data_IF_773833111402
#
_entry.id   IF_773833111402
#
_cell.length_a   1.000
_cell.length_b   1.000
_cell.length_c   1.000
_cell.angle_alpha   90.00
_cell.angle_beta   90.00
_cell.angle_gamma   90.00
#
_symmetry.space_group_name_H-M   'P 1'
#
loop_
_entity.id
_entity.type
_entity.pdbx_description
1 polymer ?
#
# COMPACT_ATOMS: atom_id res chain seq x y z
N UNK A 1 0.00 -14.98 -9.34
CA UNK A 1 -0.84 -14.23 -9.09
C UNK A 1 -0.52 -14.43 -7.30
N UNK A 2 -0.09 -13.30 -6.55
CA UNK A 2 -0.01 -13.61 -4.90
C UNK A 2 -1.29 -13.88 -5.09
N UNK A 3 -1.49 -14.36 -3.61
CA UNK A 3 -2.48 -14.94 -2.69
C UNK A 3 -3.13 -13.84 -2.16
N UNK A 4 -4.33 -13.22 -1.80
CA UNK A 4 -5.10 -12.27 -0.94
C UNK A 4 -5.40 -13.06 0.21
N UNK A 5 -4.62 -12.55 1.11
CA UNK A 5 -4.80 -12.47 2.74
C UNK A 5 -5.98 -12.40 3.06
N UNK A 6 -6.86 -11.07 2.83
CA UNK A 6 -8.12 -10.17 3.32
C UNK A 6 -9.29 -11.67 2.38
N UNK A 7 -9.02 -12.32 1.24
CA UNK A 7 -9.86 -13.16 0.76
C UNK A 7 -9.79 -14.40 1.84
N UNK A 8 -8.94 -15.03 2.84
CA UNK A 8 -8.82 -16.32 3.54
C UNK A 8 -9.53 -15.47 4.69
N UNK A 9 -9.44 -14.49 4.99
CA UNK A 9 -9.96 -13.90 6.83
C UNK A 9 -11.71 -14.64 6.61
N UNK A 10 -11.50 -15.38 8.10
CA UNK A 10 -13.49 -15.54 8.09
C UNK A 10 -13.95 -14.46 7.99
N UNK A 11 -15.31 -14.61 6.90
CA UNK A 11 -16.14 -13.82 7.53
C UNK A 11 -16.69 -12.88 8.68
N UNK A 12 -16.18 -11.36 8.98
CA UNK A 12 -16.53 -10.78 9.81
C UNK A 12 -15.05 -10.99 11.21
N UNK A 13 -14.14 -11.46 10.68
CA UNK A 13 -12.46 -10.80 11.56
C UNK A 13 -11.94 -10.10 10.39
N UNK A 14 -12.30 -8.68 10.95
CA UNK A 14 -11.01 -7.82 10.44
C UNK A 14 -9.94 -7.94 11.54
N UNK A 15 -8.68 -7.15 11.33
CA UNK A 15 -7.69 -6.71 11.76
C UNK A 15 -7.73 -5.83 12.95
N UNK A 16 -7.78 -6.00 14.03
CA UNK A 16 -8.37 -5.38 15.23
C UNK A 16 -7.54 -4.35 15.74
N UNK A 17 -5.96 -4.18 14.90
CA UNK A 17 -4.98 -3.14 15.41
C UNK A 17 -4.21 -3.30 13.98
N UNK A 18 -3.51 -2.07 13.28
CA UNK A 18 -2.66 -2.85 12.46
C UNK A 18 -1.59 -1.22 12.60
N UNK A 19 0.00 -1.55 13.15
CA UNK A 19 0.69 -0.64 13.27
C UNK A 19 1.90 -0.47 11.80
N UNK A 20 1.47 0.59 11.42
CA UNK A 20 2.06 1.33 10.01
C UNK A 20 3.38 1.56 9.87
N UNK A 21 4.33 1.35 9.06
CA UNK A 21 5.36 2.00 9.55
C UNK A 21 6.59 2.27 7.97
N UNK A 22 6.97 3.26 8.07
CA UNK A 22 7.70 3.63 6.51
C UNK A 22 9.20 3.83 7.03
N UNK A 23 9.79 2.41 6.74
CA UNK A 23 11.25 2.22 6.79
C UNK A 23 12.10 2.72 5.75
N UNK A 24 13.02 3.77 5.39
CA UNK A 24 13.72 4.27 4.79
C UNK A 24 15.49 4.49 5.55
N UNK A 25 16.12 3.59 5.09
CA UNK A 25 17.20 3.44 4.98
C UNK A 25 18.06 4.53 4.74
N UNK A 26 18.85 5.32 6.41
CA UNK A 26 19.98 6.23 5.96
C UNK A 26 21.01 6.24 6.72
N UNK A 27 22.44 6.71 6.06
CA UNK A 27 23.50 6.39 6.94
C UNK A 27 23.72 8.32 7.03
N UNK A 28 23.88 8.64 8.59
CA UNK A 28 24.66 9.33 9.04
C UNK A 28 25.88 9.56 9.19
N UNK A 29 26.75 10.11 8.67
CA UNK A 29 28.02 11.05 9.01
C UNK A 29 28.05 11.93 9.69
N UNK A 30 29.05 12.43 10.58
CA UNK A 30 29.45 13.99 10.93
C UNK A 30 31.18 13.67 10.90
N UNK A 31 31.57 14.92 10.20
CA UNK A 31 32.79 15.25 10.39
C UNK A 31 33.19 15.84 11.68
N UNK A 32 34.39 16.10 11.72
CA UNK A 32 34.95 16.77 12.69
C UNK A 32 34.99 18.34 12.82
N UNK A 33 34.80 18.94 11.65
CA UNK A 33 34.18 20.40 12.02
C UNK A 33 32.17 20.10 12.03
N UNK A 34 31.53 19.16 12.96
CA UNK A 34 30.40 19.71 12.96
C UNK A 34 29.26 19.19 11.72
N UNK A 35 29.80 19.17 10.10
CA UNK A 35 29.08 18.91 8.91
C UNK A 35 27.93 17.69 9.31
N UNK A 36 26.91 17.65 9.54
CA UNK A 36 26.25 16.04 9.23
C UNK A 36 25.95 15.86 7.33
N UNK A 37 26.61 14.72 7.01
CA UNK A 37 26.18 14.08 5.80
C UNK A 37 25.28 13.47 6.01
N UNK A 38 24.49 13.17 5.33
CA UNK A 38 23.10 12.36 5.29
C UNK A 38 22.93 12.06 4.06
N UNK A 39 22.93 10.21 3.82
CA UNK A 39 22.89 10.00 2.44
C UNK A 39 21.76 8.47 2.66
N UNK A 40 20.75 8.96 1.69
CA UNK A 40 19.90 8.07 1.64
C UNK A 40 20.07 6.76 0.75
N UNK A 41 20.17 5.19 1.62
CA UNK A 41 20.21 4.15 0.90
C UNK A 41 18.90 3.75 -0.24
N UNK A 42 18.99 3.26 -1.18
CA UNK A 42 17.23 2.74 -2.32
C UNK A 42 17.15 1.59 -1.07
N UNK A 43 15.82 1.37 -1.50
CA UNK A 43 14.82 0.52 -0.55
C UNK A 43 14.09 1.17 0.81
N UNK A 44 13.30 2.03 0.41
CA UNK A 44 11.79 2.24 1.39
C UNK A 44 11.10 0.56 1.00
N UNK A 45 10.71 0.78 2.55
CA UNK A 45 9.50 -0.60 2.67
C UNK A 45 8.84 0.23 3.55
N UNK A 46 7.58 -0.34 2.93
CA UNK A 46 6.14 -0.39 4.38
C UNK A 46 6.43 -1.53 5.60
N UNK A 47 6.18 -1.46 6.21
CA UNK A 47 6.49 -2.21 7.40
C UNK A 47 4.90 -2.31 8.12
N UNK A 48 4.09 -3.69 8.39
CA UNK A 48 2.91 -3.52 8.94
C UNK A 48 3.16 -4.74 10.13
N UNK A 49 2.63 -4.13 11.35
CA UNK A 49 2.68 -5.61 12.29
C UNK A 49 1.21 -5.44 12.47
N UNK A 50 0.79 -6.83 12.19
CA UNK A 50 -0.80 -6.72 12.12
C UNK A 50 -1.48 -7.84 13.25
N UNK A 51 -2.76 -7.37 13.88
CA UNK A 51 -2.87 -7.67 15.50
C UNK A 51 -4.51 -8.22 15.01
N UNK A 52 -4.61 -9.97 14.96
CA UNK A 52 -6.11 -10.38 14.56
C UNK A 52 -6.87 -9.95 16.18
N UNK A 53 -8.26 -10.41 15.67
CA UNK A 53 -9.11 -10.30 17.34
C UNK A 53 -8.67 -11.54 17.49
N UNK A 54 -9.16 -12.22 18.81
CA UNK A 54 -9.09 -13.44 19.34
C UNK A 54 -10.62 -14.26 18.56
N UNK A 55 -9.55 -15.21 17.99
CA UNK A 55 -10.18 -16.06 16.75
C UNK A 55 -10.68 -17.32 17.65
N UNK A 56 -11.64 -18.03 16.77
CA UNK A 56 -12.09 -19.39 17.34
C UNK A 56 -10.77 -20.32 17.05
N UNK A 57 -11.31 -21.41 17.18
CA UNK A 57 -10.33 -22.93 16.70
C UNK A 57 -10.47 -22.62 15.39
N UNK A 58 -11.61 -22.90 14.94
CA UNK A 58 -11.85 -22.65 12.91
C UNK A 58 -11.01 -21.84 12.53
N UNK A 59 -11.39 -20.71 13.11
CA UNK A 59 -11.00 -19.27 12.26
C UNK A 59 -9.41 -19.61 12.15
N UNK A 60 -8.47 -19.50 13.51
CA UNK A 60 -7.55 -19.81 13.77
C UNK A 60 -7.13 -21.25 12.89
N UNK A 61 -7.38 -22.14 12.55
CA UNK A 61 -6.92 -22.96 11.54
C UNK A 61 -6.43 -22.44 10.13
N UNK A 62 -7.34 -22.14 9.42
CA UNK A 62 -7.40 -21.36 8.11
C UNK A 62 -6.52 -19.95 8.51
N UNK A 63 -6.27 -19.47 8.91
CA UNK A 63 -4.80 -18.27 9.16
C UNK A 63 -3.79 -18.60 9.23
N UNK A 64 -3.89 -19.64 10.21
CA UNK A 64 -2.36 -20.40 10.62
C UNK A 64 -1.85 -21.09 9.21
N UNK A 65 -2.73 -22.22 8.60
CA UNK A 65 -2.51 -23.10 7.19
C UNK A 65 -2.12 -21.61 6.17
N UNK A 66 -2.43 -20.86 6.48
CA UNK A 66 -2.60 -19.87 5.14
C UNK A 66 -0.82 -19.23 5.44
N UNK A 67 -0.85 -19.26 6.65
CA UNK A 67 0.92 -18.19 6.92
C UNK A 67 1.98 -19.06 7.24
N UNK A 68 1.57 -20.42 7.47
CA UNK A 68 2.43 -21.62 7.08
C UNK A 68 2.76 -21.99 5.76
N UNK A 69 1.68 -21.87 4.70
CA UNK A 69 1.72 -21.96 3.47
C UNK A 69 2.80 -20.92 3.08
N UNK A 70 3.24 -19.83 3.03
CA UNK A 70 4.22 -18.87 2.98
C UNK A 70 5.48 -19.09 3.24
N UNK A 71 5.79 -20.16 4.08
CA UNK A 71 6.96 -20.47 4.39
C UNK A 71 8.06 -19.33 5.02
N UNK A 72 7.46 -18.92 5.81
CA UNK A 72 8.11 -17.18 6.29
C UNK A 72 8.35 -16.30 5.64
N UNK A 73 8.98 -15.36 5.12
CA UNK A 73 10.06 -14.40 4.31
C UNK A 73 9.85 -15.09 2.74
N UNK A 74 9.82 -16.56 2.54
CA UNK A 74 9.81 -16.90 1.12
C UNK A 74 8.88 -16.72 0.54
N UNK A 75 7.44 -16.75 0.40
CA UNK A 75 6.82 -16.53 -0.45
C UNK A 75 5.32 -15.09 0.15
N UNK A 76 5.14 -14.73 -1.60
CA UNK A 76 4.38 -13.01 -0.98
C UNK A 76 3.14 -13.17 -1.27
N UNK A 77 2.16 -12.32 -0.58
CA UNK A 77 1.06 -12.48 -0.30
C UNK A 77 0.19 -11.38 -0.59
N UNK A 78 -0.80 -11.01 -0.95
CA UNK A 78 -1.36 -9.26 -0.71
C UNK A 78 -2.50 -9.26 0.40
N UNK A 79 -1.93 -8.00 0.74
CA UNK A 79 -2.92 -7.72 2.14
C UNK A 79 -3.58 -6.34 1.45
N UNK A 80 -5.04 -6.05 1.66
CA UNK A 80 -5.17 -4.80 1.96
C UNK A 80 -5.91 -4.24 3.37
N UNK A 81 -5.41 -2.99 3.94
CA UNK A 81 -6.16 -2.36 4.83
C UNK A 81 -6.73 -0.99 4.72
N UNK A 82 -8.71 -1.49 5.15
CA UNK A 82 -9.24 -0.78 4.04
C UNK A 82 -9.19 0.83 5.19
N UNK A 83 -8.61 0.91 6.23
CA UNK A 83 -8.81 2.13 7.43
C UNK A 83 -7.11 3.19 6.66
N UNK A 84 -6.16 2.77 6.34
CA UNK A 84 -4.84 3.00 5.93
C UNK A 84 -5.06 3.33 4.26
N UNK A 85 -4.89 2.30 3.52
CA UNK A 85 -4.82 2.66 2.31
C UNK A 85 -6.30 2.78 1.32
N UNK A 86 -6.86 3.67 2.10
CA UNK A 86 -8.86 3.59 1.61
C UNK A 86 -8.25 5.55 1.06
N UNK A 87 -8.17 5.40 -0.80
CA UNK A 87 -8.10 6.81 -0.80
C UNK A 87 -9.67 7.56 -0.41
N UNK A 88 -9.04 8.42 0.63
CA UNK A 88 -10.01 9.47 1.10
C UNK A 88 -11.44 10.43 0.18
N UNK A 89 -10.99 10.65 -1.18
CA UNK A 89 -11.95 11.48 -2.07
C UNK A 89 -12.61 10.02 -1.64
N UNK A 90 -14.31 11.31 -1.59
CA UNK A 90 -15.58 11.02 -1.19
C UNK A 90 -16.37 11.12 -2.80
N UNK A 91 -15.62 11.51 -3.94
CA UNK A 91 -15.90 12.43 -4.91
C UNK A 91 -15.48 10.99 -5.83
N UNK A 92 -14.82 10.35 -5.73
CA UNK A 92 -14.41 8.97 -6.21
C UNK A 92 -15.69 8.25 -6.14
N UNK A 93 -16.38 8.48 -7.59
CA UNK A 93 -17.81 7.66 -7.73
C UNK A 93 -17.17 6.52 -8.14
N UNK A 94 -18.43 4.77 -7.51
CA UNK A 94 -17.93 3.87 -7.91
C UNK A 94 -17.25 3.46 -8.70
N UNK A 95 -16.70 2.09 -8.53
CA UNK A 95 -15.68 2.04 -9.55
C UNK A 95 -16.40 1.20 -10.99
N UNK A 96 -17.67 1.38 -11.22
CA UNK A 96 -18.51 0.99 -12.20
C UNK A 96 -18.36 2.27 -13.05
N UNK A 97 -18.08 3.48 -12.94
CA UNK A 97 -18.17 4.61 -14.04
C UNK A 97 -17.29 4.35 -15.03
N UNK A 98 -16.39 3.18 -14.90
CA UNK A 98 -15.26 3.54 -15.76
C UNK A 98 -14.38 4.38 -16.15
N UNK A 99 -14.02 5.10 -14.87
CA UNK A 99 -12.60 6.34 -14.81
C UNK A 99 -11.43 5.45 -14.46
N UNK A 100 -10.65 5.89 -15.34
CA UNK A 100 -9.28 5.49 -15.42
C UNK A 100 -8.22 6.71 -15.19
N UNK A 101 -7.20 6.44 -14.50
CA UNK A 101 -5.94 7.20 -14.74
C UNK A 101 -4.87 6.84 -15.24
N UNK A 102 -4.38 7.49 -16.09
CA UNK A 102 -3.13 7.31 -16.68
C UNK A 102 -1.82 7.83 -16.06
N UNK A 103 -0.23 7.81 -15.90
CA UNK A 103 0.42 7.85 -15.85
C UNK A 103 1.07 8.69 -16.98
N UNK A 104 1.61 10.08 -16.91
CA UNK A 104 2.53 10.25 -18.23
C UNK A 104 3.95 9.69 -18.07
N UNK A 105 5.10 9.60 -19.01
CA UNK A 105 6.17 8.67 -19.01
C UNK A 105 7.04 9.58 -18.16
N UNK A 106 8.20 8.98 -16.93
CA UNK A 106 8.35 9.35 -16.12
C UNK A 106 9.37 8.54 -15.81
N UNK A 107 10.83 8.79 -15.51
CA UNK A 107 12.13 7.92 -15.25
C UNK A 107 12.00 7.28 -13.85
N UNK A 108 12.92 6.47 -13.44
CA UNK A 108 12.63 5.59 -12.29
C UNK A 108 13.39 6.36 -10.89
N UNK A 109 13.24 6.72 -10.22
CA UNK A 109 13.43 7.59 -8.97
C UNK A 109 12.81 9.08 -8.91
N UNK A 110 11.74 9.40 -10.13
CA UNK A 110 11.17 10.73 -9.81
C UNK A 110 9.96 10.79 -8.44
N UNK A 111 10.05 11.74 -8.00
CA UNK A 111 9.21 11.61 -6.74
C UNK A 111 8.50 13.02 -7.05
N UNK A 112 8.57 14.36 -8.16
CA UNK A 112 7.75 15.66 -7.92
C UNK A 112 7.97 15.75 -9.76
N UNK A 113 6.58 16.15 -9.49
CA UNK A 113 6.09 16.72 -10.89
C UNK A 113 5.51 15.55 -11.79
N UNK A 114 4.67 14.37 -11.12
CA UNK A 114 4.33 13.22 -11.62
C UNK A 114 2.60 13.39 -12.32
N UNK A 115 2.65 13.65 -14.01
CA UNK A 115 1.24 13.23 -14.29
C UNK A 115 1.13 12.77 -14.20
N UNK A 116 -0.68 12.54 -14.44
CA UNK A 116 -1.86 11.75 -14.30
C UNK A 116 -2.81 12.21 -14.78
N UNK A 117 -3.52 11.50 -15.71
CA UNK A 117 -4.61 11.97 -16.98
C UNK A 117 -5.83 11.44 -16.57
N UNK A 118 -6.70 11.84 -16.27
CA UNK A 118 -7.99 10.55 -15.88
C UNK A 118 -8.57 10.67 -17.99
N UNK A 119 -8.93 9.61 -17.52
CA UNK A 119 -9.88 8.93 -19.16
C UNK A 119 -11.69 9.38 -18.47
N UNK A 120 -12.27 9.82 -19.42
CA UNK A 120 -13.39 10.14 -19.76
C UNK A 120 -14.08 10.60 -18.43
N UNK A 121 -15.05 11.74 -18.49
CA UNK A 121 -15.71 12.18 -17.78
C UNK A 121 -17.05 12.60 -18.29
N UNK A 122 -18.20 11.98 -17.83
CA UNK A 122 -19.63 13.06 -17.08
C UNK A 122 -20.11 13.82 -16.18
N UNK A 123 -19.14 14.12 -15.84
CA UNK A 123 -19.31 14.60 -14.21
C UNK A 123 -17.98 15.49 -13.94
N UNK A 124 -18.68 16.70 -13.23
CA UNK A 124 -17.69 17.63 -12.94
C UNK A 124 -17.32 17.61 -11.13
N UNK A 125 -17.78 16.83 -10.67
CA UNK A 125 -17.37 16.46 -9.39
C UNK A 125 -15.57 16.04 -9.32
N UNK A 126 -15.16 16.98 -8.67
CA UNK A 126 -13.80 17.05 -8.67
C UNK A 126 -13.29 15.31 -7.79
N UNK A 127 -12.62 15.10 -8.81
CA UNK A 127 -11.77 13.06 -8.44
C UNK A 127 -10.42 13.68 -8.22
N UNK A 128 -9.99 14.13 -7.52
CA UNK A 128 -8.63 14.49 -7.23
C UNK A 128 -8.08 13.45 -6.22
N UNK A 129 -6.64 13.05 -6.77
CA UNK A 129 -6.13 12.29 -5.73
C UNK A 129 -5.69 13.47 -4.55
N UNK A 130 -5.21 12.84 -3.34
CA UNK A 130 -5.06 13.88 -2.24
C UNK A 130 -3.89 13.68 -1.31
N UNK A 131 -3.53 14.16 -1.26
CA UNK A 131 -2.40 14.22 -0.25
C UNK A 131 -2.55 13.43 1.04
N UNK A 132 -1.70 12.36 0.78
CA UNK A 132 -2.33 11.19 1.72
C UNK A 132 -2.45 9.73 1.74
N UNK A 133 -2.88 10.02 0.14
CA UNK A 133 -3.43 8.95 -0.47
C UNK A 133 -2.43 8.02 -0.69
N UNK A 134 -3.19 6.28 -1.00
CA UNK A 134 -1.52 5.54 -1.25
C UNK A 134 -2.20 5.14 -2.68
N UNK A 135 -1.51 4.95 -4.33
CA UNK A 135 -1.45 4.89 -4.93
C UNK A 135 -0.18 3.33 -5.41
N UNK A 136 -0.79 2.92 -6.49
CA UNK A 136 0.05 1.93 -6.92
C UNK A 136 -0.02 2.47 -8.82
N UNK A 137 0.92 1.82 -9.47
CA UNK A 137 0.90 2.00 -11.24
C UNK A 137 0.97 0.52 -11.38
N UNK A 138 0.54 0.10 -12.64
CA UNK A 138 -0.27 -1.62 -13.07
C UNK A 138 1.19 -1.76 -13.69
N UNK A 139 2.46 -1.29 -13.91
CA UNK A 139 3.57 -1.95 -14.34
C UNK A 139 4.49 -2.47 -13.20
N UNK A 140 3.91 -2.38 -12.22
CA UNK A 140 4.93 -2.40 -10.99
C UNK A 140 3.98 -3.28 -9.50
N UNK A 141 4.54 -3.74 -8.32
CA UNK A 141 3.87 -4.17 -7.02
C UNK A 141 3.95 -2.73 -6.41
N UNK A 142 4.94 -2.02 -6.37
CA UNK A 142 5.20 -1.41 -5.25
C UNK A 142 4.56 0.04 -4.93
N UNK A 143 3.71 0.43 -3.70
CA UNK A 143 2.99 1.40 -3.46
C UNK A 143 3.76 2.39 -2.83
N UNK A 144 3.24 3.57 -3.24
CA UNK A 144 3.29 4.75 -3.36
C UNK A 144 2.59 5.83 -2.51
N UNK A 145 2.79 6.45 -1.29
CA UNK A 145 2.17 8.37 -0.80
C UNK A 145 2.14 9.17 -1.52
N UNK A 146 1.23 9.90 -1.71
CA UNK A 146 1.10 11.38 -2.27
C UNK A 146 1.72 12.28 -1.25
N UNK A 147 2.60 12.87 -1.68
CA UNK A 147 2.99 13.57 -0.30
C UNK A 147 2.43 15.10 -0.94
N UNK A 148 2.49 15.49 -2.06
CA UNK A 148 1.79 16.92 -2.61
C UNK A 148 0.95 16.16 -3.99
N UNK A 149 -0.20 16.61 -3.91
CA UNK A 149 -0.92 17.25 -5.52
C UNK A 149 -1.56 18.03 -5.54
N UNK A 150 -2.19 18.41 -6.61
CA UNK A 150 -3.82 19.21 -6.64
C UNK A 150 -4.83 18.97 -6.31
N UNK A 151 -5.24 19.48 -5.72
CA UNK A 151 -6.54 18.78 -4.82
C UNK A 151 -8.06 19.29 -5.34
N UNK A 152 -8.21 19.71 -7.14
CA UNK A 152 -8.97 19.50 -7.78
C UNK A 152 -8.34 19.24 -9.23
N UNK A 153 -9.28 17.92 -9.64
CA UNK A 153 -9.73 17.90 -11.10
C UNK A 153 -10.99 18.67 -11.65
N UNK A 154 -10.29 19.58 -12.33
CA UNK A 154 -11.84 20.01 -13.37
C UNK A 154 -11.92 19.17 -14.86
N UNK A 155 -13.16 19.46 -15.10
CA UNK A 155 -13.32 19.16 -16.84
C UNK A 155 -12.38 19.92 -17.79
N UNK A 156 -11.95 21.07 -17.79
CA UNK A 156 -11.27 21.75 -18.26
C UNK A 156 -9.93 21.37 -17.85
N UNK A 157 -9.50 20.69 -17.13
CA UNK A 157 -7.78 20.05 -16.87
C UNK A 157 -7.78 18.88 -15.96
N UNK A 158 -7.80 18.03 -17.05
CA UNK A 158 -8.20 16.31 -17.43
C UNK A 158 -6.89 15.88 -16.82
N UNK A 159 -5.85 16.97 -16.30
CA UNK A 159 -4.31 16.08 -15.56
C UNK A 159 -4.02 16.63 -14.12
N UNK A 160 -3.83 16.16 -13.47
CA UNK A 160 -3.36 16.30 -12.28
C UNK A 160 -1.50 16.07 -11.61
N UNK A 161 -0.77 16.47 -11.21
CA UNK A 161 0.54 16.58 -11.30
C UNK A 161 0.29 16.51 -9.44
N UNK A 162 0.82 15.00 -9.81
CA UNK A 162 1.14 14.92 -7.82
C UNK A 162 3.17 14.86 -7.65
N UNK A 163 3.43 14.66 -6.32
CA UNK A 163 4.65 14.11 -5.78
C UNK A 163 4.41 12.46 -5.04
N UNK A 164 5.22 12.03 -4.86
CA UNK A 164 5.03 10.69 -4.24
C UNK A 164 6.58 10.52 -3.26
N UNK A 165 5.79 9.61 -2.53
CA UNK A 165 7.36 8.83 -1.58
C UNK A 165 6.92 7.56 -1.17
N UNK A 166 7.77 6.31 -1.78
CA UNK A 166 9.03 6.40 -2.06
C UNK A 166 9.10 7.29 -3.72
N UNK A 167 10.53 7.81 -4.43
CA UNK A 167 10.57 7.52 -5.45
C UNK A 167 10.00 6.39 -6.63
N UNK A 168 10.24 6.89 -7.83
CA UNK A 168 9.39 5.76 -9.07
C UNK A 168 10.39 4.23 -8.76
N UNK A 169 9.81 3.02 -8.17
CA UNK A 169 10.42 1.98 -8.77
C UNK A 169 10.93 1.19 -9.68
N UNK A 170 10.44 1.37 -10.55
CA UNK A 170 10.13 1.13 -12.36
C UNK A 170 9.26 2.54 -13.00
N UNK A 171 10.15 2.72 -13.82
CA UNK A 171 9.67 3.52 -15.16
C UNK A 171 8.56 4.00 -15.64
N UNK A 172 7.70 5.12 -15.56
CA UNK A 172 6.16 4.81 -16.05
C UNK A 172 5.82 5.33 -17.71
N UNK A 173 5.26 4.70 -18.31
CA UNK A 173 5.17 4.76 -19.65
C UNK A 173 3.74 5.84 -19.76
N UNK A 174 3.42 6.22 -21.01
CA UNK A 174 1.96 7.02 -21.15
C UNK A 174 0.97 6.37 -20.75
N UNK A 175 0.78 5.19 -21.01
CA UNK A 175 0.15 4.11 -20.47
C UNK A 175 0.09 3.28 -19.84
N UNK A 176 0.67 3.78 -18.55
CA UNK A 176 0.47 2.59 -17.48
C UNK A 176 -0.56 3.47 -16.50
N UNK A 177 -1.75 2.69 -15.87
CA UNK A 177 -2.29 2.93 -15.12
C UNK A 177 -2.51 3.35 -14.11
N UNK A 178 -2.87 3.47 -13.07
CA UNK A 178 -2.70 3.93 -12.01
C UNK A 178 -4.03 2.63 -11.20
N UNK A 179 -3.73 1.77 -10.63
CA UNK A 179 -4.56 0.99 -9.83
C UNK A 179 -5.05 1.57 -8.42
N UNK A 180 -6.11 1.39 -8.52
CA UNK A 180 -6.71 1.93 -6.62
C UNK A 180 -7.26 0.58 -6.68
N UNK A 181 -7.06 -0.50 -6.75
CA UNK A 181 -7.82 -1.44 -5.70
C UNK A 181 -9.11 -1.57 -6.73
N UNK A 182 -9.17 -1.15 -7.28
CA UNK A 182 -11.34 -1.31 -7.91
C UNK A 182 -12.03 -1.28 -6.62
N UNK A 183 -11.48 -1.17 -5.56
CA UNK A 183 -12.84 -0.48 -4.56
C UNK A 183 -11.84 0.35 -3.48
N UNK A 184 -11.59 1.52 -4.27
CA UNK A 184 -10.57 2.23 -3.35
C UNK A 184 -9.89 1.68 -2.29
N UNK A 185 -8.92 0.80 -2.68
CA UNK A 185 -8.14 0.25 -2.17
C UNK A 185 -6.59 -0.35 -2.48
N UNK A 186 -5.86 0.13 -1.90
CA UNK A 186 -4.57 -0.30 -2.92
C UNK A 186 -4.16 -1.75 -1.94
N UNK A 187 -3.30 -2.38 -2.89
CA UNK A 187 -3.09 -4.16 -2.52
C UNK A 187 -1.77 -3.74 -1.83
N UNK A 188 -1.14 -4.12 -1.24
CA UNK A 188 0.39 -3.94 -0.82
C UNK A 188 0.53 -5.10 -0.88
N UNK A 189 1.75 -5.71 -1.93
CA UNK A 189 2.88 -7.54 -2.06
C UNK A 189 3.68 -7.34 -1.02
N UNK A 190 3.41 -8.34 0.00
CA UNK A 190 4.17 -7.95 1.40
C UNK A 190 4.70 -10.06 1.32
N UNK A 191 5.67 -10.02 2.07
CA UNK A 191 6.43 -11.03 3.01
C UNK A 191 6.33 -10.79 4.39
N UNK A 192 6.22 -11.98 5.00
CA UNK A 192 6.55 -12.13 6.47
C UNK A 192 7.96 -11.83 6.56
N UNK A 193 7.88 -10.90 7.58
CA UNK A 193 9.35 -10.17 7.93
C UNK A 193 10.37 -11.54 9.05
N UNK A 194 9.07 -11.91 9.58
CA UNK A 194 9.57 -13.31 10.84
C UNK A 194 9.39 -14.91 10.50
N UNK A 195 10.51 -15.64 10.23
CA UNK A 195 10.77 -16.89 10.06
C UNK A 195 9.84 -17.72 11.09
N UNK A 196 9.45 -17.48 12.78
CA UNK A 196 8.76 -17.91 13.69
C UNK A 196 7.37 -17.02 13.44
N UNK A 197 6.08 -18.41 13.53
CA UNK A 197 5.00 -17.80 13.85
C UNK A 197 4.68 -18.63 14.85
N UNK A 198 4.11 -17.34 16.18
CA UNK A 198 3.92 -17.86 17.68
C UNK A 198 1.99 -17.71 17.73
N UNK A 199 1.85 -18.33 18.21
CA UNK A 199 0.71 -18.86 18.55
C UNK A 199 -0.07 -18.79 19.80
N UNK A 200 -0.55 -18.30 20.56
CA UNK A 200 -1.20 -17.85 22.10
C UNK A 200 -2.27 -17.99 22.51
N UNK A 201 -2.47 -19.27 23.22
CA UNK A 201 -4.40 -19.97 23.17
C UNK A 201 -4.52 -19.22 25.02
N UNK A 202 -5.77 -18.23 24.93
CA UNK A 202 -6.03 -18.10 26.39
C UNK A 202 -6.68 -19.06 26.93
N UNK A 203 -7.14 -18.75 27.97
CA UNK A 203 -7.96 -20.04 29.04
C UNK A 203 -9.22 -20.04 28.18
N UNK A 204 -10.19 -19.48 27.76
CA UNK A 204 -11.59 -19.15 27.11
C UNK A 204 -11.43 -20.46 25.73
N UNK A 205 -10.18 -20.57 25.14
CA UNK A 205 -9.56 -21.64 23.98
C UNK A 205 -9.82 -20.58 22.72
N UNK A 206 -9.45 -19.20 23.07
CA UNK A 206 -9.52 -18.22 22.11
C UNK A 206 -7.58 -18.27 21.51
N UNK A 207 -8.03 -17.98 20.22
CA UNK A 207 -6.66 -17.53 19.53
C UNK A 207 -5.64 -16.38 19.62
N UNK A 208 -5.10 -15.75 20.52
CA UNK A 208 -4.49 -14.50 19.80
C UNK A 208 -3.60 -15.08 18.95
N UNK A 209 -3.35 -13.62 18.06
CA UNK A 209 -2.19 -13.79 16.71
C UNK A 209 -2.20 -12.35 16.15
N UNK A 210 -0.52 -11.88 16.38
CA UNK A 210 -0.20 -11.24 15.47
C UNK A 210 0.82 -11.43 15.04
N UNK A 211 1.83 -10.94 13.46
CA UNK A 211 2.52 -11.14 13.06
C UNK A 211 2.92 -10.19 12.40
N UNK A 212 4.11 -9.75 11.98
CA UNK A 212 4.73 -8.92 11.06
C UNK A 212 5.00 -8.92 9.28
N UNK A 213 4.69 -8.24 8.94
CA UNK A 213 4.86 -8.25 7.40
C UNK A 213 5.78 -6.79 6.54
N UNK A 214 6.39 -7.54 5.93
CA UNK A 214 7.27 -5.95 4.96
C UNK A 214 6.67 -5.85 3.68
N UNK A 215 6.57 -4.85 2.81
CA UNK A 215 6.40 -4.72 1.23
C UNK A 215 7.44 -5.38 0.86
N UNK A 216 7.44 -6.21 -0.68
CA UNK A 216 8.41 -6.58 -1.02
C UNK A 216 9.15 -5.63 -2.42
#
# INVERSE_FOLDING_TARGET
MAADFNAILPAGVEPQAVEFSSDVPTIRNSSISGRTFVRQFGGHHWKFKIVLPALTHEQWQKVSAFLISKRGGYSTFTISLPFINRIQTTAVKSPDDGTTFTSGSHAVGTRTGISLSMSTQSDSAARAMRTGDFIRFSNHDKVYQITSGNESFTNASPTQTISIEPGLKTALSSTTSVSDGGNREVYFTVRQTGDVIRFDTDHERLFRFEFDVEED
#
